data_IF_026190354883
#
_entry.id   IF_026190354883
#
_cell.length_a   1.000
_cell.length_b   1.000
_cell.length_c   1.000
_cell.angle_alpha   90.00
_cell.angle_beta   90.00
_cell.angle_gamma   90.00
#
_symmetry.space_group_name_H-M   'P 1'
#
loop_
_entity.id
_entity.type
_entity.pdbx_description
1 polymer ?
#
# COMPACT_ATOMS: atom_id res chain seq x y z
N UNK A 131 14.93 2.58 4.40
CA UNK A 131 14.11 1.97 5.46
C UNK A 131 12.69 1.62 4.96
N UNK A 132 12.05 2.57 4.28
CA UNK A 132 10.73 2.33 3.68
C UNK A 132 10.74 1.13 2.75
N UNK A 133 11.80 1.03 1.95
CA UNK A 133 12.00 -0.09 1.03
C UNK A 133 12.13 -1.34 1.76
N UNK A 134 12.87 -1.26 2.86
CA UNK A 134 13.26 -2.44 3.60
C UNK A 134 12.07 -3.01 4.35
N UNK A 135 11.15 -2.14 4.75
CA UNK A 135 9.94 -2.59 5.43
C UNK A 135 8.99 -3.37 4.50
N UNK A 136 8.80 -2.85 3.29
CA UNK A 136 8.03 -3.51 2.24
C UNK A 136 8.58 -4.86 1.91
N UNK A 137 9.90 -4.90 1.75
CA UNK A 137 10.67 -6.11 1.49
C UNK A 137 10.45 -7.17 2.56
N UNK A 138 10.42 -6.75 3.82
CA UNK A 138 10.30 -7.64 4.96
C UNK A 138 8.86 -8.15 5.18
N UNK A 139 7.90 -7.26 5.04
CA UNK A 139 6.51 -7.58 5.38
C UNK A 139 5.70 -8.10 4.19
N UNK A 140 6.02 -7.61 2.99
CA UNK A 140 5.49 -8.14 1.72
C UNK A 140 4.02 -7.88 1.45
N UNK A 141 3.31 -7.33 2.42
CA UNK A 141 1.89 -7.09 2.26
C UNK A 141 1.49 -5.80 2.98
N UNK A 142 0.69 -5.01 2.29
CA UNK A 142 0.15 -3.78 2.83
C UNK A 142 -1.34 -3.94 2.70
N UNK A 143 -2.04 -3.72 3.79
CA UNK A 143 -3.49 -3.69 3.77
C UNK A 143 -3.95 -2.34 3.30
N UNK A 144 -4.74 -2.35 2.25
CA UNK A 144 -5.31 -1.13 1.69
C UNK A 144 -6.72 -1.05 2.25
N UNK A 145 -6.92 -0.12 3.19
CA UNK A 145 -8.09 -0.14 4.04
C UNK A 145 -9.08 0.90 3.58
N UNK A 146 -10.13 0.45 2.89
CA UNK A 146 -11.30 1.27 2.64
C UNK A 146 -12.41 0.82 3.59
N UNK A 147 -13.23 1.78 4.03
CA UNK A 147 -14.26 1.59 5.06
C UNK A 147 -15.21 2.77 5.02
N UNK A 148 -16.41 2.60 5.58
CA UNK A 148 -17.43 3.64 5.57
C UNK A 148 -17.41 4.55 6.80
N UNK A 149 -16.58 4.25 7.78
CA UNK A 149 -16.58 5.05 9.02
C UNK A 149 -15.22 4.98 9.69
N UNK A 150 -14.94 5.92 10.60
CA UNK A 150 -13.74 5.90 11.43
C UNK A 150 -13.66 4.61 12.24
N UNK A 151 -14.78 4.26 12.85
CA UNK A 151 -14.84 3.11 13.71
C UNK A 151 -14.58 1.82 12.95
N UNK A 152 -15.16 1.68 11.76
CA UNK A 152 -14.96 0.47 10.95
C UNK A 152 -13.50 0.38 10.53
N UNK A 153 -12.95 1.52 10.10
CA UNK A 153 -11.55 1.58 9.65
C UNK A 153 -10.59 1.18 10.78
N UNK A 154 -10.79 1.74 11.97
CA UNK A 154 -9.94 1.36 13.09
C UNK A 154 -10.04 -0.13 13.46
N UNK A 155 -11.27 -0.65 13.51
CA UNK A 155 -11.48 -2.06 13.83
C UNK A 155 -10.82 -2.98 12.80
N UNK A 156 -10.93 -2.63 11.52
CA UNK A 156 -10.29 -3.43 10.47
C UNK A 156 -8.76 -3.32 10.54
N UNK A 157 -8.22 -2.15 10.91
CA UNK A 157 -6.76 -1.99 11.01
C UNK A 157 -6.21 -2.83 12.15
N UNK A 158 -6.95 -2.87 13.26
CA UNK A 158 -6.62 -3.75 14.39
C UNK A 158 -6.74 -5.23 13.98
N UNK A 159 -7.84 -5.58 13.32
CA UNK A 159 -8.03 -6.96 12.84
C UNK A 159 -6.83 -7.43 12.04
N UNK A 160 -6.49 -6.67 11.00
CA UNK A 160 -5.37 -6.93 10.12
C UNK A 160 -4.03 -7.06 10.88
N UNK A 161 -3.76 -6.13 11.80
CA UNK A 161 -2.54 -6.15 12.60
C UNK A 161 -2.50 -7.40 13.48
N UNK A 162 -3.62 -7.68 14.14
CA UNK A 162 -3.75 -8.86 15.00
C UNK A 162 -3.52 -10.14 14.20
N UNK A 163 -3.84 -10.10 12.91
CA UNK A 163 -3.60 -11.23 12.01
C UNK A 163 -2.23 -11.26 11.34
N UNK A 164 -1.37 -10.30 11.68
CA UNK A 164 0.03 -10.35 11.25
C UNK A 164 0.44 -9.39 10.15
N UNK A 165 -0.46 -8.49 9.78
CA UNK A 165 -0.14 -7.50 8.74
C UNK A 165 0.32 -6.21 9.42
N UNK A 166 1.59 -5.86 9.22
CA UNK A 166 2.19 -4.70 9.88
C UNK A 166 2.08 -3.39 9.08
N UNK A 167 1.93 -3.49 7.76
CA UNK A 167 1.86 -2.29 6.92
C UNK A 167 0.41 -1.97 6.65
N UNK A 168 -0.03 -0.83 7.14
CA UNK A 168 -1.45 -0.53 7.06
C UNK A 168 -1.62 0.82 6.40
N UNK A 169 -2.35 0.82 5.29
CA UNK A 169 -2.57 1.99 4.50
C UNK A 169 -4.01 2.47 4.70
N UNK A 170 -4.19 3.60 5.37
CA UNK A 170 -5.54 4.17 5.55
C UNK A 170 -5.84 5.04 4.36
N UNK A 171 -6.77 4.62 3.50
CA UNK A 171 -7.07 5.41 2.32
C UNK A 171 -7.91 6.64 2.68
N UNK A 172 -7.76 7.67 1.86
CA UNK A 172 -8.47 8.91 2.09
C UNK A 172 -9.95 8.89 1.66
N UNK A 173 -10.39 7.74 1.16
CA UNK A 173 -11.83 7.50 0.99
C UNK A 173 -12.50 7.12 2.32
N UNK A 174 -11.71 6.78 3.34
CA UNK A 174 -12.22 6.62 4.70
C UNK A 174 -12.61 8.01 5.22
N UNK A 175 -13.84 8.15 5.74
CA UNK A 175 -14.23 9.44 6.35
C UNK A 175 -13.24 9.81 7.47
N UNK A 176 -12.77 11.05 7.49
CA UNK A 176 -11.87 11.51 8.57
C UNK A 176 -10.66 10.58 8.67
N UNK A 177 -10.07 10.28 7.51
CA UNK A 177 -8.94 9.33 7.42
C UNK A 177 -7.76 9.77 8.31
N UNK A 178 -7.62 11.10 8.44
CA UNK A 178 -6.57 11.66 9.32
C UNK A 178 -6.85 11.21 10.76
N UNK A 179 -8.08 11.42 11.24
CA UNK A 179 -8.34 11.02 12.62
C UNK A 179 -8.00 9.57 12.83
N UNK A 180 -8.37 8.71 11.88
CA UNK A 180 -8.07 7.28 11.98
C UNK A 180 -6.55 7.05 12.13
N UNK A 181 -5.75 7.67 11.25
CA UNK A 181 -4.28 7.57 11.34
C UNK A 181 -3.78 8.05 12.72
N UNK A 182 -4.29 9.19 13.19
CA UNK A 182 -3.90 9.71 14.51
C UNK A 182 -4.29 8.76 15.63
N UNK A 183 -5.50 8.23 15.59
CA UNK A 183 -5.94 7.31 16.66
C UNK A 183 -5.24 5.92 16.63
N UNK A 184 -4.65 5.56 15.49
CA UNK A 184 -3.85 4.33 15.36
C UNK A 184 -2.36 4.54 15.65
N UNK A 185 -1.97 5.80 15.83
CA UNK A 185 -0.58 6.17 16.15
C UNK A 185 0.08 5.30 17.25
N UNK A 186 -0.70 4.90 18.26
CA UNK A 186 -0.19 4.04 19.33
C UNK A 186 0.26 2.67 18.86
N UNK A 187 -0.37 2.16 17.80
CA UNK A 187 0.00 0.87 17.23
C UNK A 187 1.41 0.86 16.68
N UNK A 188 1.92 2.05 16.35
CA UNK A 188 3.32 2.22 15.98
C UNK A 188 4.23 1.69 17.08
N UNK A 189 3.84 1.89 18.34
CA UNK A 189 4.61 1.37 19.50
C UNK A 189 4.63 -0.16 19.57
N UNK A 190 3.66 -0.78 18.91
CA UNK A 190 3.61 -2.24 18.76
C UNK A 190 4.21 -2.70 17.44
N UNK A 191 4.77 -1.76 16.69
CA UNK A 191 5.49 -2.08 15.46
C UNK A 191 4.69 -1.96 14.18
N UNK A 192 3.45 -1.50 14.28
CA UNK A 192 2.64 -1.22 13.08
C UNK A 192 3.21 -0.05 12.30
N UNK A 193 3.09 -0.10 10.97
CA UNK A 193 3.52 1.00 10.16
C UNK A 193 2.27 1.50 9.47
N UNK A 194 1.82 2.69 9.88
CA UNK A 194 0.56 3.29 9.42
C UNK A 194 0.84 4.39 8.39
N UNK A 195 0.24 4.27 7.21
CA UNK A 195 0.41 5.25 6.17
C UNK A 195 -0.94 5.65 5.67
N UNK A 196 -0.92 6.43 4.61
CA UNK A 196 -2.13 6.93 3.98
C UNK A 196 -2.15 6.53 2.51
N UNK A 197 -3.34 6.24 2.00
CA UNK A 197 -3.51 5.90 0.58
C UNK A 197 -4.58 6.79 -0.06
N UNK A 198 -4.78 6.62 -1.37
CA UNK A 198 -5.75 7.43 -2.13
C UNK A 198 -5.53 8.92 -1.87
N UNK A 199 -4.25 9.29 -1.80
CA UNK A 199 -3.88 10.68 -1.59
C UNK A 199 -3.83 11.37 -2.95
N UNK A 200 -4.70 12.36 -3.14
CA UNK A 200 -4.86 12.98 -4.45
C UNK A 200 -4.60 14.48 -4.53
N UNK A 201 -4.27 15.09 -3.39
CA UNK A 201 -3.87 16.50 -3.37
C UNK A 201 -2.82 16.71 -2.30
N UNK A 202 -2.10 17.81 -2.41
CA UNK A 202 -1.09 18.12 -1.39
C UNK A 202 -1.75 18.45 -0.04
N UNK A 203 -2.96 19.00 -0.08
CA UNK A 203 -3.69 19.28 1.15
C UNK A 203 -3.97 18.03 1.95
N UNK A 204 -4.34 16.95 1.25
CA UNK A 204 -4.57 15.64 1.89
C UNK A 204 -3.27 15.07 2.38
N UNK A 205 -2.23 15.23 1.57
CA UNK A 205 -0.91 14.78 1.95
C UNK A 205 -0.43 15.44 3.24
N UNK A 206 -0.60 16.76 3.35
CA UNK A 206 -0.26 17.49 4.56
C UNK A 206 -1.00 16.96 5.80
N UNK A 207 -2.31 16.80 5.69
CA UNK A 207 -3.09 16.26 6.82
C UNK A 207 -2.63 14.88 7.27
N UNK A 208 -2.39 13.98 6.31
CA UNK A 208 -1.89 12.64 6.62
C UNK A 208 -0.56 12.68 7.38
N UNK A 209 0.41 13.42 6.83
CA UNK A 209 1.73 13.57 7.48
C UNK A 209 1.60 14.21 8.89
N UNK A 210 0.77 15.26 8.99
CA UNK A 210 0.50 15.97 10.25
C UNK A 210 -0.06 15.01 11.28
N UNK A 211 -0.82 14.02 10.81
CA UNK A 211 -1.45 13.06 11.74
C UNK A 211 -0.61 11.80 11.99
N UNK A 212 0.60 11.76 11.44
CA UNK A 212 1.54 10.68 11.74
C UNK A 212 1.75 9.62 10.69
N UNK A 213 1.27 9.85 9.47
CA UNK A 213 1.50 8.90 8.40
C UNK A 213 2.99 8.73 8.13
N UNK A 214 3.43 7.48 8.09
CA UNK A 214 4.81 7.11 7.87
C UNK A 214 5.12 6.88 6.40
N UNK A 215 4.07 6.81 5.58
CA UNK A 215 4.24 6.67 4.13
C UNK A 215 2.97 7.16 3.42
N UNK A 216 3.12 7.64 2.19
CA UNK A 216 2.01 8.14 1.36
C UNK A 216 1.91 7.30 0.07
N UNK A 217 0.69 6.91 -0.27
CA UNK A 217 0.43 6.11 -1.48
C UNK A 217 -0.66 6.83 -2.26
N UNK A 218 -0.53 6.87 -3.58
CA UNK A 218 -1.60 7.36 -4.41
C UNK A 218 -1.91 6.37 -5.54
N UNK A 219 -3.14 6.44 -6.12
CA UNK A 219 -3.38 5.55 -7.29
C UNK A 219 -2.66 5.99 -8.57
N UNK A 220 -2.26 7.25 -8.63
CA UNK A 220 -1.69 7.89 -9.82
C UNK A 220 -0.28 8.46 -9.54
N UNK A 221 0.38 9.03 -10.55
CA UNK A 221 1.65 9.70 -10.31
C UNK A 221 1.36 11.17 -10.18
N UNK A 222 1.67 11.74 -9.02
CA UNK A 222 1.39 13.15 -8.74
C UNK A 222 2.71 13.92 -8.49
N UNK A 223 3.12 14.77 -9.44
CA UNK A 223 4.36 15.54 -9.30
C UNK A 223 4.36 16.42 -8.06
N UNK A 224 3.21 17.00 -7.74
CA UNK A 224 3.09 17.93 -6.61
C UNK A 224 3.23 17.19 -5.28
N UNK A 225 2.64 16.01 -5.21
CA UNK A 225 2.77 15.17 -4.01
C UNK A 225 4.20 14.62 -3.92
N UNK A 226 4.77 14.19 -5.05
CA UNK A 226 6.19 13.79 -5.08
C UNK A 226 7.10 14.86 -4.42
N UNK A 227 6.98 16.10 -4.89
CA UNK A 227 7.79 17.23 -4.39
C UNK A 227 7.59 17.55 -2.91
N UNK A 228 6.33 17.64 -2.49
CA UNK A 228 6.01 17.81 -1.08
C UNK A 228 6.59 16.72 -0.18
N UNK A 229 6.48 15.46 -0.59
CA UNK A 229 7.00 14.35 0.19
C UNK A 229 8.52 14.34 0.21
N UNK A 230 9.14 14.80 -0.88
CA UNK A 230 10.59 14.97 -0.93
C UNK A 230 11.11 16.00 0.07
N UNK A 231 10.46 17.16 0.14
CA UNK A 231 10.84 18.22 1.06
C UNK A 231 10.56 17.84 2.51
N UNK A 232 9.46 17.11 2.70
CA UNK A 232 9.02 16.70 4.04
C UNK A 232 9.78 15.48 4.56
N UNK A 233 10.49 14.81 3.67
CA UNK A 233 11.22 13.59 4.02
C UNK A 233 10.34 12.39 4.39
N UNK A 234 9.29 12.17 3.59
CA UNK A 234 8.34 11.08 3.82
C UNK A 234 8.27 10.23 2.56
N UNK A 235 8.20 8.92 2.72
CA UNK A 235 8.21 7.99 1.60
C UNK A 235 6.88 8.09 0.84
N UNK A 236 6.98 8.28 -0.48
CA UNK A 236 5.84 8.35 -1.39
C UNK A 236 5.94 7.26 -2.44
N UNK A 237 4.86 6.50 -2.56
CA UNK A 237 4.76 5.48 -3.59
C UNK A 237 3.63 5.86 -4.55
N UNK A 238 3.96 6.49 -5.69
CA UNK A 238 2.96 6.82 -6.68
C UNK A 238 2.52 5.55 -7.43
N UNK A 239 1.31 5.60 -7.99
CA UNK A 239 0.79 4.48 -8.78
C UNK A 239 1.05 4.72 -10.25
N UNK A 240 1.28 3.66 -11.02
CA UNK A 240 1.66 3.82 -12.45
C UNK A 240 0.99 2.68 -13.21
N UNK A 241 0.63 2.89 -14.47
CA UNK A 241 0.07 1.77 -15.27
C UNK A 241 0.79 1.64 -16.61
N UNK A 242 1.70 2.56 -16.96
CA UNK A 242 2.31 2.48 -18.28
C UNK A 242 3.83 2.66 -18.20
N UNK A 243 4.57 2.19 -19.22
CA UNK A 243 6.01 2.54 -19.30
C UNK A 243 6.35 4.04 -19.24
N UNK A 244 5.55 4.88 -19.88
CA UNK A 244 5.79 6.32 -19.85
C UNK A 244 5.59 6.89 -18.44
N UNK A 245 4.52 6.46 -17.75
CA UNK A 245 4.31 6.87 -16.37
C UNK A 245 5.43 6.42 -15.45
N UNK A 246 5.86 5.17 -15.65
CA UNK A 246 6.98 4.58 -14.92
C UNK A 246 8.21 5.47 -15.09
N UNK A 247 8.52 5.83 -16.33
CA UNK A 247 9.75 6.60 -16.57
C UNK A 247 9.68 7.97 -15.91
N UNK A 248 8.54 8.67 -16.07
CA UNK A 248 8.33 9.92 -15.37
C UNK A 248 8.54 9.79 -13.85
N UNK A 249 8.02 8.72 -13.24
CA UNK A 249 8.19 8.49 -11.80
C UNK A 249 9.68 8.31 -11.44
N UNK A 250 10.38 7.49 -12.23
CA UNK A 250 11.85 7.33 -12.06
C UNK A 250 12.60 8.67 -12.14
N UNK A 251 12.24 9.51 -13.11
CA UNK A 251 12.80 10.87 -13.22
C UNK A 251 12.51 11.77 -12.03
N UNK A 252 11.51 11.40 -11.23
CA UNK A 252 11.17 12.14 -10.03
C UNK A 252 11.79 11.50 -8.79
N UNK A 253 12.55 10.43 -9.01
CA UNK A 253 13.37 9.80 -8.00
C UNK A 253 12.82 8.52 -7.43
N UNK A 254 11.76 7.96 -8.04
CA UNK A 254 11.07 6.79 -7.46
C UNK A 254 11.51 5.50 -8.13
N UNK A 255 11.77 4.47 -7.35
CA UNK A 255 12.06 3.17 -7.98
C UNK A 255 11.14 2.07 -7.43
N UNK A 256 10.39 2.40 -6.38
CA UNK A 256 9.35 1.49 -5.90
C UNK A 256 8.01 2.10 -6.27
N UNK A 257 7.29 1.37 -7.12
CA UNK A 257 6.07 1.92 -7.70
C UNK A 257 4.85 1.08 -7.37
N UNK A 258 3.76 1.76 -7.05
CA UNK A 258 2.50 1.05 -6.98
C UNK A 258 2.06 0.72 -8.41
N UNK A 259 1.70 -0.53 -8.67
CA UNK A 259 1.16 -0.86 -10.01
C UNK A 259 -0.35 -0.94 -9.85
N UNK A 260 -1.10 -0.07 -10.52
CA UNK A 260 -2.55 -0.01 -10.27
C UNK A 260 -3.27 0.38 -11.55
N UNK A 261 -4.34 -0.36 -11.94
CA UNK A 261 -4.95 -1.52 -11.23
C UNK A 261 -4.31 -2.84 -11.67
N UNK A 262 -3.80 -3.59 -10.71
CA UNK A 262 -3.10 -4.86 -10.99
C UNK A 262 -3.95 -5.88 -11.76
N UNK A 263 -5.24 -5.93 -11.47
CA UNK A 263 -6.15 -6.86 -12.18
C UNK A 263 -6.31 -6.56 -13.67
N UNK A 264 -5.98 -5.33 -14.07
CA UNK A 264 -6.11 -4.94 -15.50
C UNK A 264 -4.81 -5.31 -16.22
N UNK A 265 -3.66 -4.96 -15.65
CA UNK A 265 -2.37 -5.19 -16.36
C UNK A 265 -1.88 -6.61 -16.07
N UNK A 266 -1.93 -7.05 -14.82
CA UNK A 266 -1.48 -8.38 -14.36
C UNK A 266 0.01 -8.58 -14.10
N UNK A 267 0.39 -9.77 -13.61
CA UNK A 267 1.78 -10.18 -13.52
C UNK A 267 2.53 -10.01 -14.84
N UNK A 268 1.84 -10.22 -15.97
CA UNK A 268 2.40 -10.08 -17.29
C UNK A 268 3.12 -8.73 -17.42
N UNK A 269 2.50 -7.69 -16.87
CA UNK A 269 3.05 -6.35 -16.99
C UNK A 269 4.33 -6.30 -16.18
N UNK A 270 4.29 -6.87 -14.98
CA UNK A 270 5.47 -6.86 -14.11
C UNK A 270 6.64 -7.60 -14.80
N UNK A 271 6.35 -8.77 -15.37
CA UNK A 271 7.41 -9.50 -16.09
C UNK A 271 7.96 -8.73 -17.28
N UNK A 272 7.08 -8.05 -18.02
CA UNK A 272 7.48 -7.23 -19.20
C UNK A 272 8.40 -6.07 -18.83
N UNK A 273 8.18 -5.50 -17.65
CA UNK A 273 8.99 -4.36 -17.21
C UNK A 273 10.40 -4.78 -16.80
N UNK A 274 10.59 -6.06 -16.46
CA UNK A 274 11.91 -6.54 -15.99
C UNK A 274 12.96 -6.41 -17.09
N UNK A 275 12.55 -6.62 -18.34
CA UNK A 275 13.44 -6.48 -19.48
C UNK A 275 14.06 -5.08 -19.53
N UNK A 276 13.26 -4.07 -19.88
CA UNK A 276 13.81 -2.72 -20.01
C UNK A 276 14.13 -2.00 -18.72
N UNK A 277 13.49 -2.37 -17.61
CA UNK A 277 13.64 -1.60 -16.38
C UNK A 277 13.95 -2.57 -15.27
N UNK A 278 15.13 -3.22 -15.35
CA UNK A 278 15.45 -4.24 -14.35
C UNK A 278 15.46 -3.75 -12.91
N UNK A 279 15.68 -2.45 -12.70
CA UNK A 279 15.82 -1.94 -11.35
C UNK A 279 14.57 -1.27 -10.73
N UNK A 280 13.45 -1.31 -11.44
CA UNK A 280 12.18 -0.89 -10.90
C UNK A 280 11.49 -2.03 -10.18
N UNK A 281 10.92 -1.75 -9.01
CA UNK A 281 10.13 -2.76 -8.34
C UNK A 281 8.70 -2.30 -8.09
N UNK A 282 7.77 -3.24 -8.25
CA UNK A 282 6.34 -2.94 -8.14
C UNK A 282 5.68 -3.52 -6.89
N UNK A 283 4.67 -2.79 -6.42
CA UNK A 283 3.73 -3.22 -5.42
C UNK A 283 2.35 -3.08 -6.05
N UNK A 284 1.84 -4.17 -6.62
CA UNK A 284 0.54 -4.13 -7.24
C UNK A 284 -0.56 -4.00 -6.22
N UNK A 285 -1.55 -3.20 -6.58
CA UNK A 285 -2.80 -3.09 -5.84
C UNK A 285 -3.90 -3.34 -6.86
N UNK A 286 -4.91 -4.11 -6.47
CA UNK A 286 -6.09 -4.29 -7.30
C UNK A 286 -6.25 -5.76 -7.62
N UNK A 287 -7.26 -6.39 -6.99
CA UNK A 287 -7.57 -7.79 -7.25
C UNK A 287 -6.62 -8.87 -6.70
N UNK A 288 -5.58 -8.48 -5.95
CA UNK A 288 -4.66 -9.46 -5.40
C UNK A 288 -5.47 -10.31 -4.45
N UNK A 289 -5.38 -11.63 -4.58
CA UNK A 289 -6.14 -12.51 -3.67
C UNK A 289 -5.39 -13.79 -3.35
N UNK A 290 -6.06 -14.68 -2.65
CA UNK A 290 -5.43 -15.89 -2.17
C UNK A 290 -4.97 -16.81 -3.28
N UNK A 291 -5.68 -16.80 -4.40
CA UNK A 291 -5.35 -17.68 -5.53
C UNK A 291 -4.22 -17.14 -6.39
N UNK A 292 -4.06 -15.83 -6.45
CA UNK A 292 -3.05 -15.26 -7.35
C UNK A 292 -1.83 -14.61 -6.67
N UNK A 293 -1.84 -14.53 -5.34
CA UNK A 293 -0.78 -13.83 -4.66
C UNK A 293 0.59 -14.41 -4.98
N UNK A 294 0.67 -15.73 -5.07
CA UNK A 294 1.95 -16.37 -5.39
C UNK A 294 2.42 -16.13 -6.83
N UNK A 295 1.49 -16.06 -7.80
CA UNK A 295 1.86 -15.69 -9.18
C UNK A 295 2.51 -14.30 -9.21
N UNK A 296 1.94 -13.38 -8.45
CA UNK A 296 2.47 -12.02 -8.40
C UNK A 296 3.91 -12.04 -7.91
N UNK A 297 4.16 -12.81 -6.86
CA UNK A 297 5.52 -12.90 -6.35
C UNK A 297 6.47 -13.63 -7.31
N UNK A 298 5.95 -14.63 -8.02
CA UNK A 298 6.69 -15.24 -9.13
C UNK A 298 7.08 -14.25 -10.24
N UNK A 299 6.24 -13.25 -10.49
CA UNK A 299 6.54 -12.28 -11.55
C UNK A 299 7.66 -11.32 -11.19
N UNK A 300 7.96 -11.24 -9.90
CA UNK A 300 9.00 -10.35 -9.42
C UNK A 300 8.57 -9.13 -8.61
N UNK A 301 7.36 -9.12 -8.03
CA UNK A 301 6.94 -7.95 -7.22
C UNK A 301 7.66 -7.89 -5.88
N UNK A 302 7.80 -6.67 -5.37
CA UNK A 302 8.45 -6.40 -4.11
C UNK A 302 7.51 -6.69 -2.93
N UNK A 303 6.25 -6.27 -3.04
CA UNK A 303 5.23 -6.58 -2.02
C UNK A 303 3.89 -6.53 -2.74
N UNK A 304 2.79 -6.85 -2.06
CA UNK A 304 1.45 -6.68 -2.67
C UNK A 304 0.59 -5.77 -1.77
N UNK A 305 -0.29 -5.00 -2.38
CA UNK A 305 -1.28 -4.25 -1.62
C UNK A 305 -2.63 -4.93 -1.78
N UNK A 306 -3.23 -5.33 -0.66
CA UNK A 306 -4.46 -6.12 -0.70
C UNK A 306 -5.58 -5.32 -0.07
N UNK A 307 -6.64 -5.09 -0.83
CA UNK A 307 -7.80 -4.36 -0.35
C UNK A 307 -8.91 -5.34 0.01
N UNK A 308 -9.95 -5.38 -0.83
CA UNK A 308 -11.20 -6.08 -0.50
C UNK A 308 -11.03 -7.56 -0.15
N UNK A 309 -10.11 -8.28 -0.79
CA UNK A 309 -9.88 -9.69 -0.42
C UNK A 309 -9.45 -9.85 1.04
N UNK A 310 -8.88 -8.81 1.63
CA UNK A 310 -8.37 -8.88 3.00
C UNK A 310 -9.33 -8.20 3.95
N UNK A 311 -9.74 -7.00 3.54
CA UNK A 311 -10.34 -6.00 4.41
C UNK A 311 -11.87 -6.06 4.47
N UNK A 312 -12.52 -6.65 3.47
CA UNK A 312 -13.99 -6.68 3.46
C UNK A 312 -14.54 -7.79 4.37
N UNK A 313 -15.70 -7.55 4.98
CA UNK A 313 -16.24 -8.46 5.96
C UNK A 313 -16.25 -7.85 7.36
N UNK A 314 -16.49 -8.68 8.36
CA UNK A 314 -16.44 -8.22 9.74
C UNK A 314 -14.99 -8.32 10.24
N UNK A 315 -14.64 -7.50 11.27
CA UNK A 315 -13.39 -7.62 12.04
C UNK A 315 -12.86 -9.04 12.20
N UNK A 316 -13.70 -9.97 12.65
CA UNK A 316 -13.30 -11.37 12.83
C UNK A 316 -12.90 -12.03 11.53
N UNK A 317 -13.67 -11.77 10.48
CA UNK A 317 -13.40 -12.36 9.19
C UNK A 317 -12.10 -11.76 8.63
N UNK A 318 -11.92 -10.46 8.86
CA UNK A 318 -10.73 -9.73 8.38
C UNK A 318 -9.44 -10.23 9.08
N UNK A 319 -9.49 -10.34 10.40
CA UNK A 319 -8.37 -10.87 11.18
C UNK A 319 -7.95 -12.25 10.69
N UNK A 320 -8.94 -13.08 10.41
CA UNK A 320 -8.72 -14.43 9.88
C UNK A 320 -8.15 -14.40 8.47
N UNK A 321 -8.73 -13.59 7.60
CA UNK A 321 -8.19 -13.52 6.22
C UNK A 321 -6.74 -13.00 6.20
N UNK A 322 -6.45 -12.05 7.09
CA UNK A 322 -5.09 -11.58 7.38
C UNK A 322 -4.11 -12.72 7.66
N UNK A 323 -4.50 -13.65 8.53
CA UNK A 323 -3.70 -14.82 8.88
C UNK A 323 -3.44 -15.69 7.65
N UNK A 324 -4.50 -15.94 6.88
CA UNK A 324 -4.41 -16.75 5.65
C UNK A 324 -3.44 -16.18 4.63
N UNK A 325 -3.51 -14.87 4.38
CA UNK A 325 -2.56 -14.19 3.46
C UNK A 325 -1.10 -14.29 3.91
N UNK A 326 -0.85 -14.09 5.19
CA UNK A 326 0.51 -14.19 5.71
C UNK A 326 1.06 -15.60 5.46
N UNK A 327 0.24 -16.62 5.74
CA UNK A 327 0.62 -18.03 5.58
C UNK A 327 0.80 -18.39 4.12
N UNK A 328 -0.18 -18.01 3.30
CA UNK A 328 -0.07 -18.20 1.85
C UNK A 328 1.17 -17.51 1.26
N UNK A 329 1.50 -16.30 1.71
CA UNK A 329 2.71 -15.60 1.24
C UNK A 329 3.99 -16.30 1.73
N UNK A 330 4.02 -16.67 3.00
CA UNK A 330 5.15 -17.42 3.54
C UNK A 330 5.30 -18.69 2.71
N UNK A 331 4.18 -19.40 2.53
CA UNK A 331 4.10 -20.59 1.68
C UNK A 331 4.62 -20.45 0.27
N UNK A 332 4.85 -19.23 -0.20
CA UNK A 332 5.62 -19.02 -1.42
C UNK A 332 6.72 -17.98 -1.19
#
# INVERSE_FOLDING_TARGET
MGSSVTTLSGLSGEQGPSGDMTTEEDSATHIKFSKRDEDGRELAGATMELRDSSGKTISTWISDGHVKDFYLYPGKYTFVETAAPDGYEVATPIEFTVNEDGQVTVDGEATEGDAHTGGSGGSGGSGGSMKMEELFKKHKIVAVLRANSVEEAKKKALAVFLGGVHLIEITFTVPDADTVIKELSFLKEMGAIIGAGTVTSVEQARKAVESGAEFIVSPHLDEEISQFAKEKGVFYMPGVMTPTELVKAMKLGHTILKLFPGEVVGPQFVKAMKGPFPNVKFVPTGGVNLDNVCEWFKAGVLAVGVGSALVKGTPVEVAEKAKAFVEKIRGCTEGSGEPEA
#
